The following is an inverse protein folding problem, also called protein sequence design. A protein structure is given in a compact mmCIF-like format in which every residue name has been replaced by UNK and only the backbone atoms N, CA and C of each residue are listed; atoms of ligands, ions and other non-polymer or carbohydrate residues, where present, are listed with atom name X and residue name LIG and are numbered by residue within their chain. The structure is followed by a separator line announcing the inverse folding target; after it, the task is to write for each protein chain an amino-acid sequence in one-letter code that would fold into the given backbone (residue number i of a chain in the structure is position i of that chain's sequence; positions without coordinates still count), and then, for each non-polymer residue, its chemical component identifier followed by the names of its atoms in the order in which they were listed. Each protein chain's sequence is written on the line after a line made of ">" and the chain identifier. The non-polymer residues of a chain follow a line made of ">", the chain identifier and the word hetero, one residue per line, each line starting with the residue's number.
data_IF_317786333870
#
_entry.id   IF_317786333870
#
_cell.length_a   1.000
_cell.length_b   1.000
_cell.length_c   1.000
_cell.angle_alpha   90.00
_cell.angle_beta   90.00
_cell.angle_gamma   90.00
#
_symmetry.space_group_name_H-M   'P 1'
#
loop_
_entity.id
_entity.type
_entity.pdbx_description
1 polymer ?
#
# COMPACT_ATOMS: atom_id res chain seq x y z
N UNK A 1 -74.21 -15.42 -35.05
CA UNK A 1 -73.09 -16.55 -34.83
C UNK A 1 -71.52 -15.48 -35.68
N UNK A 2 -71.78 -14.52 -35.80
CA UNK A 2 -70.49 -13.96 -36.35
C UNK A 2 -69.78 -13.16 -35.79
N UNK A 3 -70.39 -12.82 -34.61
CA UNK A 3 -69.72 -11.63 -33.44
C UNK A 3 -68.48 -12.21 -32.67
N UNK A 4 -69.23 -13.63 -32.17
CA UNK A 4 -68.00 -14.59 -31.49
C UNK A 4 -66.73 -15.11 -32.27
N UNK A 5 -66.12 -15.17 -33.57
CA UNK A 5 -65.59 -15.24 -34.34
C UNK A 5 -64.58 -14.53 -34.49
N UNK A 6 -65.29 -12.60 -34.30
CA UNK A 6 -64.16 -11.82 -34.34
C UNK A 6 -63.67 -11.72 -33.30
N UNK A 7 -64.14 -11.61 -31.79
CA UNK A 7 -63.48 -11.78 -30.41
C UNK A 7 -62.03 -13.03 -30.64
N UNK A 8 -62.29 -14.29 -31.07
CA UNK A 8 -61.43 -15.41 -30.66
C UNK A 8 -60.32 -15.26 -31.77
N UNK A 9 -60.49 -14.63 -33.00
CA UNK A 9 -59.07 -14.45 -33.77
C UNK A 9 -58.24 -13.50 -33.13
N UNK A 10 -58.66 -11.85 -32.29
CA UNK A 10 -58.10 -11.38 -31.71
C UNK A 10 -57.10 -11.62 -30.20
N UNK A 11 -58.07 -12.90 -29.83
CA UNK A 11 -57.61 -13.63 -29.00
C UNK A 11 -56.03 -14.46 -28.98
N UNK A 12 -55.78 -14.84 -30.08
CA UNK A 12 -55.25 -16.00 -30.72
C UNK A 12 -53.58 -15.09 -31.35
N UNK A 13 -54.30 -13.94 -31.73
CA UNK A 13 -53.00 -12.94 -32.66
C UNK A 13 -52.13 -12.16 -31.06
N UNK A 14 -52.78 -12.05 -29.94
CA UNK A 14 -52.22 -11.24 -29.00
C UNK A 14 -51.37 -12.34 -28.12
N UNK A 15 -51.63 -13.66 -28.41
CA UNK A 15 -50.88 -14.79 -27.56
C UNK A 15 -49.34 -15.05 -28.46
N UNK A 16 -49.25 -14.85 -29.68
CA UNK A 16 -48.44 -15.28 -30.62
C UNK A 16 -46.87 -14.06 -30.47
N UNK A 17 -47.70 -13.12 -30.14
CA UNK A 17 -46.45 -11.91 -30.56
C UNK A 17 -45.42 -11.90 -29.24
N UNK A 18 -45.99 -12.32 -28.22
CA UNK A 18 -45.15 -12.55 -26.92
C UNK A 18 -43.68 -13.23 -26.89
N UNK A 19 -43.37 -14.35 -27.61
CA UNK A 19 -42.62 -15.31 -28.04
C UNK A 19 -41.34 -14.75 -28.98
N UNK A 20 -41.27 -13.64 -28.95
CA UNK A 20 -40.00 -12.88 -29.30
C UNK A 20 -39.04 -12.04 -28.84
N UNK A 21 -39.05 -12.04 -27.04
CA UNK A 21 -38.58 -11.33 -26.32
C UNK A 21 -37.04 -11.73 -25.34
N UNK A 22 -36.95 -13.48 -25.76
CA UNK A 22 -35.84 -13.84 -24.70
C UNK A 22 -34.92 -14.26 -25.48
N UNK A 23 -34.58 -13.17 -25.88
CA UNK A 23 -32.76 -14.05 -26.99
C UNK A 23 -31.89 -12.44 -26.35
N UNK A 24 -32.35 -12.08 -25.32
CA UNK A 24 -30.61 -11.75 -24.71
C UNK A 24 -30.11 -12.31 -24.14
N UNK A 25 -29.34 -12.90 -24.88
CA UNK A 25 -27.86 -14.04 -24.37
C UNK A 25 -27.52 -13.17 -23.39
N UNK A 26 -27.49 -13.25 -22.25
CA UNK A 26 -26.63 -13.05 -20.77
C UNK A 26 -25.14 -13.22 -21.72
N UNK A 27 -24.64 -11.81 -21.51
CA UNK A 27 -23.48 -11.76 -22.27
C UNK A 27 -22.75 -12.17 -20.31
N UNK A 28 -22.63 -13.18 -20.27
CA UNK A 28 -21.68 -13.36 -18.85
C UNK A 28 -19.98 -12.58 -19.78
N UNK A 29 -20.05 -11.31 -19.28
CA UNK A 29 -18.73 -10.88 -19.21
C UNK A 29 -17.65 -11.86 -18.35
N UNK A 30 -16.88 -12.78 -19.46
CA UNK A 30 -16.25 -13.58 -18.80
C UNK A 30 -15.07 -12.55 -17.58
N UNK A 31 -15.89 -13.09 -16.19
CA UNK A 31 -15.11 -11.98 -15.22
C UNK A 31 -13.58 -12.99 -14.94
N UNK A 32 -13.51 -13.72 -15.80
CA UNK A 32 -11.57 -14.43 -15.28
C UNK A 32 -10.65 -13.41 -15.51
N UNK A 33 -10.39 -13.26 -14.24
CA UNK A 33 -8.85 -12.47 -14.53
C UNK A 33 -7.54 -12.97 -15.71
N UNK A 34 -7.08 -11.73 -16.30
CA UNK A 34 -6.28 -12.22 -17.50
C UNK A 34 -5.52 -12.96 -16.83
N UNK A 35 -5.05 -13.97 -17.38
CA UNK A 35 -3.66 -14.77 -16.86
C UNK A 35 -2.46 -14.38 -17.28
N UNK A 36 -1.26 -13.55 -17.12
CA UNK A 36 -0.74 -13.14 -17.37
C UNK A 36 0.61 -14.24 -17.06
N UNK A 37 1.65 -14.26 -17.74
CA UNK A 37 1.85 -15.40 -17.51
C UNK A 37 3.64 -14.59 -16.87
N UNK A 38 3.49 -13.53 -15.98
CA UNK A 38 4.51 -12.91 -14.87
C UNK A 38 6.23 -13.31 -14.08
N UNK A 39 7.20 -13.48 -14.60
CA UNK A 39 8.50 -13.53 -13.84
C UNK A 39 8.34 -13.12 -12.29
N UNK A 40 7.15 -13.07 -11.77
CA UNK A 40 7.05 -12.58 -10.15
C UNK A 40 6.39 -13.29 -9.21
N UNK A 41 6.82 -13.70 -7.70
CA UNK A 41 6.02 -14.03 -7.09
C UNK A 41 4.94 -13.90 -7.04
N UNK A 42 4.70 -12.51 -6.70
CA UNK A 42 3.32 -11.94 -6.41
C UNK A 42 2.94 -10.56 -6.84
N UNK A 43 2.11 -10.19 -7.37
CA UNK A 43 1.51 -9.06 -8.22
C UNK A 43 -0.21 -9.08 -8.12
N UNK A 44 -0.36 -7.32 -8.10
CA UNK A 44 -2.20 -7.21 -8.32
C UNK A 44 -2.18 -5.93 -9.20
N UNK A 45 -2.84 -5.44 -9.76
CA UNK A 45 -3.34 -3.96 -10.57
C UNK A 45 -4.81 -3.93 -10.00
N UNK A 46 -5.20 -2.96 -9.33
CA UNK A 46 -6.10 -2.57 -8.94
C UNK A 46 -6.50 -1.24 -9.66
N UNK A 47 -7.55 -0.66 -10.27
CA UNK A 47 -8.60 0.39 -10.47
C UNK A 47 -8.42 1.35 -9.42
N UNK A 48 -7.82 2.05 -9.49
CA UNK A 48 -7.26 3.20 -8.13
C UNK A 48 -8.90 4.05 -8.00
N UNK A 49 -9.70 4.28 -8.63
CA UNK A 49 -10.98 4.76 -8.53
C UNK A 49 -12.03 4.25 -7.85
N UNK A 50 -12.28 2.65 -8.55
CA UNK A 50 -13.37 1.74 -8.07
C UNK A 50 -12.54 0.91 -6.44
N UNK A 51 -11.75 0.47 -6.52
CA UNK A 51 -10.84 -0.49 -5.94
C UNK A 51 -10.84 -1.86 -6.73
N UNK A 52 -11.61 -1.59 -7.59
CA UNK A 52 -11.59 -3.13 -8.53
C UNK A 52 -10.14 -3.68 -8.69
N UNK A 53 -9.85 -4.99 -8.33
CA UNK A 53 -9.08 -5.94 -8.86
C UNK A 53 -8.92 -6.17 -10.16
N UNK A 54 -8.46 -5.57 -11.23
CA UNK A 54 -7.96 -6.09 -12.74
C UNK A 54 -7.69 -7.25 -13.08
N UNK A 55 -6.15 -7.18 -11.74
CA UNK A 55 -5.36 -8.42 -11.98
C UNK A 55 -4.51 -8.91 -10.56
N UNK A 56 -4.61 -10.19 -10.60
CA UNK A 56 -4.06 -10.57 -9.13
C UNK A 56 -3.29 -12.04 -9.34
N UNK A 57 -2.17 -12.42 -9.02
CA UNK A 57 -1.11 -13.47 -8.66
C UNK A 57 -0.42 -13.58 -7.22
N UNK A 58 -1.19 -14.64 -6.35
CA UNK A 58 -0.58 -15.10 -5.29
C UNK A 58 -0.87 -13.81 -4.30
N UNK A 59 -1.64 -13.25 -4.58
CA UNK A 59 -2.02 -11.65 -3.95
C UNK A 59 -2.26 -11.52 -2.28
N UNK A 60 -3.00 -12.79 -1.82
CA UNK A 60 -3.16 -13.51 -0.47
C UNK A 60 -1.88 -13.78 0.46
N UNK A 61 -0.56 -13.78 -0.24
CA UNK A 61 0.39 -14.33 0.46
C UNK A 61 1.52 -12.86 1.03
N UNK A 62 2.00 -13.43 2.19
CA UNK A 62 2.64 -12.54 2.69
C UNK A 62 4.40 -12.27 2.20
N UNK A 63 4.45 -11.53 1.61
CA UNK A 63 6.02 -11.19 1.23
C UNK A 63 6.45 -9.92 1.91
N UNK A 64 8.09 -10.38 1.54
CA UNK A 64 8.85 -8.92 2.27
C UNK A 64 8.90 -7.91 1.37
N UNK A 65 8.38 -6.61 1.67
CA UNK A 65 8.27 -5.80 0.74
C UNK A 65 9.64 -4.10 0.85
N UNK A 66 10.88 -4.64 1.75
CA UNK A 66 11.73 -3.65 1.55
C UNK A 66 11.69 -2.59 1.78
N UNK A 67 12.18 -1.48 0.98
CA UNK A 67 11.57 0.19 0.96
C UNK A 67 10.26 0.31 0.76
N UNK A 68 9.31 -0.32 -0.23
CA UNK A 68 8.20 -0.35 -0.19
C UNK A 68 7.39 0.27 1.31
N UNK A 69 7.86 -0.01 2.37
CA UNK A 69 7.39 -0.33 3.96
C UNK A 69 7.60 1.58 3.76
N UNK A 70 8.13 2.67 3.09
CA UNK A 70 8.43 3.77 3.34
C UNK A 70 7.22 4.28 2.80
N UNK A 71 6.33 3.86 2.05
CA UNK A 71 5.26 4.70 1.49
C UNK A 71 3.99 4.74 2.92
N UNK A 72 3.94 3.61 3.87
CA UNK A 72 3.27 3.91 4.88
C UNK A 72 4.01 5.47 5.67
N UNK A 73 5.22 5.05 5.70
CA UNK A 73 6.00 6.07 7.05
C UNK A 73 5.23 7.65 5.73
N UNK A 74 5.87 7.63 4.39
CA UNK A 74 5.29 8.90 3.44
C UNK A 74 3.78 9.29 4.16
N UNK A 75 2.86 8.39 3.86
CA UNK A 75 1.21 8.29 4.58
C UNK A 75 1.33 9.00 5.96
N UNK A 76 2.49 8.56 7.11
CA UNK A 76 2.30 8.91 8.33
C UNK A 76 2.35 10.63 8.58
N UNK A 77 3.58 10.96 7.70
CA UNK A 77 4.06 12.07 7.66
C UNK A 77 3.13 12.84 6.69
N UNK A 78 2.67 12.65 5.51
CA UNK A 78 1.16 13.50 4.82
C UNK A 78 0.22 13.80 5.64
N UNK A 79 -0.26 13.12 6.37
CA UNK A 79 -1.33 12.81 7.64
C UNK A 79 -0.90 14.15 8.82
N UNK A 80 0.22 14.16 9.52
CA UNK A 80 1.10 14.62 10.24
C UNK A 80 0.71 15.83 10.03
N UNK A 81 1.13 16.61 8.90
CA UNK A 81 1.17 17.81 8.12
C UNK A 81 0.00 18.17 7.64
N UNK A 82 -0.95 17.62 6.98
CA UNK A 82 -2.54 17.88 7.27
C UNK A 82 -3.12 17.92 8.32
N UNK A 83 -2.65 17.85 9.79
CA UNK A 83 -3.49 17.91 10.71
C UNK A 83 -2.57 19.37 11.79
N UNK A 84 -1.63 19.95 10.91
CA UNK A 84 -0.90 20.40 11.54
C UNK A 84 0.42 20.10 12.70
N UNK A 85 0.29 18.90 12.59
CA UNK A 85 1.43 18.11 13.68
C UNK A 85 2.76 18.95 13.83
N UNK A 86 3.18 18.66 12.33
CA UNK A 86 4.13 19.03 11.70
C UNK A 86 4.13 19.64 10.56
N UNK A 87 5.34 20.70 10.04
CA UNK A 87 5.70 21.19 9.07
C UNK A 87 6.34 20.91 7.94
N UNK A 88 6.25 21.30 6.56
CA UNK A 88 7.11 21.05 5.51
C UNK A 88 8.61 21.68 6.29
N UNK A 89 8.62 22.74 6.67
CA UNK A 89 9.71 24.14 7.48
C UNK A 89 10.30 23.44 8.92
N UNK A 90 9.64 22.56 9.59
CA UNK A 90 9.77 21.84 10.72
C UNK A 90 11.45 21.24 10.52
N UNK A 91 12.41 21.94 11.27
CA UNK A 91 13.35 21.47 11.29
C UNK A 91 14.09 20.54 11.69
N UNK A 92 14.90 19.31 12.05
CA UNK A 92 15.35 18.27 12.49
C UNK A 92 16.82 17.78 11.96
N UNK A 93 17.62 17.66 13.25
CA UNK A 93 18.87 17.54 13.52
C UNK A 93 19.47 15.90 13.45
N UNK A 94 20.02 15.20 12.76
CA UNK A 94 20.50 14.06 12.56
C UNK A 94 21.27 13.66 13.76
N UNK A 95 20.80 12.16 14.65
CA UNK A 95 22.05 11.88 15.56
C UNK A 95 22.92 11.21 15.24
N UNK A 96 23.70 10.64 15.47
CA UNK A 96 25.28 10.22 15.19
C UNK A 96 24.63 8.55 14.84
N UNK A 97 23.28 7.81 14.88
CA UNK A 97 23.06 6.56 14.46
C UNK A 97 22.63 6.82 12.74
N UNK A 98 21.59 8.21 12.79
CA UNK A 98 21.29 8.31 11.64
C UNK A 98 22.00 8.85 10.66
N UNK A 99 23.11 9.27 11.44
CA UNK A 99 24.70 10.39 10.27
C UNK A 99 25.22 8.58 9.51
N UNK A 100 25.64 7.38 10.54
CA UNK A 100 26.06 6.15 10.67
C UNK A 100 25.07 5.69 9.20
N UNK A 101 24.21 6.01 9.14
CA UNK A 101 23.39 5.02 8.63
C UNK A 101 22.79 5.51 6.88
N UNK A 102 23.08 6.98 7.09
CA UNK A 102 23.19 7.52 5.91
C UNK A 102 24.77 7.65 5.24
N UNK A 103 25.59 7.35 5.96
CA UNK A 103 26.49 7.37 5.15
C UNK A 103 27.48 5.82 4.87
N UNK A 104 26.48 4.66 5.42
CA UNK A 104 27.07 3.02 4.86
C UNK A 104 26.75 3.13 3.38
N UNK A 105 27.21 2.71 2.67
CA UNK A 105 27.62 2.66 1.18
C UNK A 105 27.13 1.37 0.80
N UNK A 106 26.28 0.53 1.57
CA UNK A 106 25.31 -0.96 1.68
C UNK A 106 24.18 -0.82 1.58
N UNK A 107 24.21 0.68 1.89
CA UNK A 107 22.57 1.26 2.27
C UNK A 107 22.04 2.33 1.58
N UNK A 108 20.85 2.42 0.68
CA UNK A 108 20.17 3.11 0.17
C UNK A 108 19.94 4.66 0.67
N UNK A 109 20.71 5.92 0.59
CA UNK A 109 20.65 7.31 1.59
C UNK A 109 21.31 7.97 0.39
N UNK A 110 20.74 9.27 1.13
CA UNK A 110 21.14 10.69 0.90
C UNK A 110 22.39 10.89 1.77
N UNK A 111 23.46 11.22 1.80
CA UNK A 111 24.29 11.14 3.20
C UNK A 111 23.83 12.97 3.95
N UNK A 112 23.67 12.34 5.42
CA UNK A 112 23.38 13.34 6.97
C UNK A 112 24.78 13.94 7.03
N UNK A 113 24.69 15.35 7.04
CA UNK A 113 25.59 15.42 8.26
C UNK A 113 25.24 15.53 9.42
N UNK A 114 26.50 15.50 10.62
CA UNK A 114 26.43 15.45 12.04
C UNK A 114 26.03 17.04 11.84
N UNK A 115 25.71 17.68 13.10
CA UNK A 115 25.21 19.23 13.36
C UNK A 115 24.40 19.66 12.42
N UNK A 116 24.19 19.29 11.02
CA UNK A 116 23.09 19.80 10.48
C UNK A 116 21.56 20.05 10.41
N UNK A 117 20.98 20.47 10.44
CA UNK A 117 19.55 20.45 10.42
C UNK A 117 19.09 20.39 9.44
N UNK A 118 18.31 19.49 8.89
CA UNK A 118 17.56 19.16 7.63
C UNK A 118 15.27 19.48 7.89
N UNK A 119 15.32 19.92 6.74
CA UNK A 119 13.94 20.34 6.28
C UNK A 119 12.88 19.15 6.26
N UNK A 120 11.90 18.75 6.56
CA UNK A 120 11.43 18.07 7.16
C UNK A 120 10.80 17.47 5.22
N UNK A 121 10.78 18.96 4.19
CA UNK A 121 10.76 18.84 3.17
C UNK A 121 11.73 18.19 2.41
N UNK A 122 13.05 18.18 2.54
CA UNK A 122 14.08 17.85 2.06
C UNK A 122 14.42 16.50 2.44
N UNK A 123 13.83 16.00 3.74
CA UNK A 123 13.66 14.74 4.30
C UNK A 123 13.03 13.38 3.24
N UNK A 124 11.44 14.23 3.02
CA UNK A 124 10.89 13.80 2.36
C UNK A 124 11.05 13.76 0.81
N UNK A 125 11.54 14.70 0.32
CA UNK A 125 12.10 14.05 -0.81
C UNK A 125 13.37 13.18 -1.11
N UNK A 126 14.17 13.31 -0.30
CA UNK A 126 15.80 12.21 -0.20
C UNK A 126 14.77 11.22 0.39
N UNK A 127 13.75 10.63 0.88
CA UNK A 127 13.36 9.20 1.08
C UNK A 127 12.06 8.85 -0.48
N UNK A 128 11.34 9.72 -0.90
CA UNK A 128 10.91 9.62 -1.91
C UNK A 128 11.41 9.23 -3.63
N UNK A 129 12.52 9.80 -3.30
CA UNK A 129 13.28 10.21 -4.56
C UNK A 129 14.68 9.12 -4.51
N UNK A 130 15.25 9.21 -3.51
CA UNK A 130 16.61 8.42 -2.60
C UNK A 130 16.30 7.14 -2.19
N UNK A 131 15.16 6.98 -1.89
CA UNK A 131 14.67 5.54 -0.82
C UNK A 131 15.58 6.18 0.30
N UNK A 132 15.66 7.15 0.62
CA UNK A 132 16.46 7.31 1.84
C UNK A 132 16.20 6.65 3.39
N UNK A 133 17.31 5.83 3.82
CA UNK A 133 17.19 5.07 4.85
C UNK A 133 16.80 5.93 6.13
N UNK A 134 18.18 6.67 6.38
CA UNK A 134 18.35 7.59 7.86
C UNK A 134 17.46 8.89 7.16
N UNK A 135 17.11 9.65 6.38
CA UNK A 135 15.75 10.17 6.75
C UNK A 135 14.62 9.84 6.79
N UNK A 136 13.80 8.97 6.34
CA UNK A 136 12.87 7.91 6.85
C UNK A 136 13.12 7.68 7.99
N UNK A 137 14.15 7.51 9.02
CA UNK A 137 14.63 7.45 10.35
C UNK A 137 13.98 8.82 10.91
N UNK A 138 14.68 9.97 10.45
CA UNK A 138 14.53 10.83 10.88
C UNK A 138 12.96 11.60 11.07
N UNK A 139 12.66 11.47 9.93
CA UNK A 139 10.83 11.75 9.71
C UNK A 139 9.82 10.88 10.65
N UNK A 140 10.41 9.99 11.21
CA UNK A 140 9.67 9.12 12.26
C UNK A 140 10.16 9.63 13.84
N UNK A 141 11.04 10.24 13.74
CA UNK A 141 11.68 10.62 14.97
C UNK A 141 10.99 11.79 15.28
N UNK A 142 11.31 12.71 14.43
CA UNK A 142 10.45 13.92 14.36
C UNK A 142 8.86 13.80 14.69
N UNK A 143 8.31 12.93 14.54
CA UNK A 143 6.75 12.29 13.85
C UNK A 143 6.46 11.86 15.79
N UNK A 144 7.49 10.85 16.10
CA UNK A 144 6.73 10.19 16.83
C UNK A 144 7.66 10.10 18.59
N UNK A 145 8.97 11.04 18.21
CA UNK A 145 9.95 11.23 19.47
C UNK A 145 11.08 9.92 19.23
N UNK A 146 10.42 9.00 18.87
CA UNK A 146 11.62 7.61 18.94
C UNK A 146 10.92 6.47 17.57
N UNK A 147 12.38 6.29 17.62
CA UNK A 147 11.42 5.11 16.35
C UNK A 147 10.68 3.85 16.92
N UNK A 148 10.70 3.61 17.84
CA UNK A 148 9.92 2.65 18.73
C UNK A 148 8.87 2.86 18.58
N UNK A 149 8.68 4.51 19.11
CA UNK A 149 7.22 4.87 19.31
C UNK A 149 6.69 4.71 17.72
N UNK A 150 7.22 5.57 16.61
CA UNK A 150 7.12 5.51 15.17
C UNK A 150 6.30 4.47 14.96
N UNK A 151 7.34 2.84 14.97
CA UNK A 151 6.71 1.53 14.74
C UNK A 151 5.58 1.26 14.89
N UNK A 152 5.22 1.81 16.29
CA UNK A 152 3.99 1.17 17.12
C UNK A 152 2.81 2.41 16.35
N UNK A 153 2.82 3.50 15.78
CA UNK A 153 2.48 4.24 14.88
C UNK A 153 1.63 3.28 13.99
N UNK A 154 2.77 3.23 13.27
CA UNK A 154 3.02 2.34 11.69
C UNK A 154 1.74 1.16 11.99
N UNK A 155 2.37 0.18 12.87
CA UNK A 155 0.99 -0.56 13.24
C UNK A 155 -0.56 -0.66 13.11
N UNK A 156 -0.21 0.49 14.05
CA UNK A 156 -1.95 1.13 14.48
C UNK A 156 -2.27 1.44 12.82
N UNK A 157 -1.25 2.26 11.89
CA UNK A 157 -1.91 2.92 11.17
C UNK A 157 -2.36 1.93 9.93
N UNK A 158 -1.35 0.54 9.69
CA UNK A 158 -1.71 -0.32 8.84
C UNK A 158 -2.92 -1.11 9.09
N UNK A 159 -3.24 -1.10 10.45
CA UNK A 159 -4.47 -2.07 11.22
C UNK A 159 -5.54 -1.17 11.22
N UNK A 160 -5.47 0.31 10.60
CA UNK A 160 -6.69 1.14 10.53
C UNK A 160 -7.15 1.43 9.24
N UNK A 161 -6.01 1.27 8.31
CA UNK A 161 -6.09 0.68 6.74
C UNK A 161 -6.64 -0.52 6.27
N UNK A 162 -7.15 -1.40 7.17
CA UNK A 162 -7.32 -2.83 7.15
C UNK A 162 -6.41 -4.23 6.76
N UNK A 163 -4.84 -3.20 7.02
CA UNK A 163 -4.39 -4.45 6.80
C UNK A 163 -3.88 -4.87 8.11
N UNK A 164 -4.18 -6.20 8.39
CA UNK A 164 -4.21 -6.66 9.74
C UNK A 164 -3.04 -7.40 10.07
N UNK A 165 -2.62 -8.58 9.18
CA UNK A 165 -1.41 -9.32 8.95
C UNK A 165 0.05 -8.83 8.71
N UNK A 166 0.14 -7.31 8.60
CA UNK A 166 1.53 -6.95 8.46
C UNK A 166 1.99 -6.77 9.54
N UNK A 167 3.16 -7.43 9.70
CA UNK A 167 4.74 -7.34 10.24
C UNK A 167 5.77 -6.31 10.55
N UNK A 168 5.56 -4.96 10.78
CA UNK A 168 6.53 -3.79 10.77
C UNK A 168 7.10 -4.28 11.63
N UNK A 169 8.60 -4.05 11.41
CA UNK A 169 9.98 -3.42 12.36
C UNK A 169 10.82 -2.42 12.07
N UNK A 170 10.64 -2.06 11.36
CA UNK A 170 11.35 -0.78 10.89
C UNK A 170 10.72 0.45 10.13
N UNK A 171 11.16 1.10 9.79
CA UNK A 171 10.08 3.08 9.14
C UNK A 171 10.57 2.60 7.82
N UNK A 172 11.95 2.08 7.86
CA UNK A 172 12.28 1.70 6.27
C UNK A 172 12.70 0.66 5.96
N UNK A 173 12.25 -0.57 5.95
CA UNK A 173 12.33 -1.65 5.51
C UNK A 173 13.46 -2.28 5.43
N UNK A 174 14.35 -1.56 6.35
CA UNK A 174 15.81 -2.43 6.59
C UNK A 174 15.60 -3.77 7.96
N UNK A 175 16.62 -4.43 8.25
CA UNK A 175 16.33 -5.79 9.03
C UNK A 175 17.09 -5.28 10.40
N UNK A 176 16.15 -5.74 11.37
CA UNK A 176 17.12 -5.97 12.44
C UNK A 176 18.42 -5.99 13.05
N UNK A 177 18.98 -6.46 11.71
CA UNK A 177 20.86 -6.17 11.49
C UNK A 177 21.24 -4.69 12.01
N UNK A 178 20.77 -3.74 11.34
CA UNK A 178 20.83 -2.68 11.30
C UNK A 178 20.51 -1.74 12.57
N UNK A 179 19.92 -2.40 13.09
CA UNK A 179 18.87 -1.48 15.00
C UNK A 179 19.46 -2.32 15.83
N UNK A 180 20.16 -1.59 16.76
CA UNK A 180 20.99 -2.22 18.25
C UNK A 180 19.36 -2.43 19.24
N UNK A 181 18.39 -1.95 18.49
CA UNK A 181 16.65 -1.42 19.51
C UNK A 181 15.92 -2.74 19.19
N UNK A 182 16.22 -3.83 18.85
CA UNK A 182 15.81 -4.69 19.00
C UNK A 182 16.37 -6.52 19.39
N UNK A 183 16.53 -6.07 20.79
CA UNK A 183 16.54 -7.42 21.96
C UNK A 183 16.44 -8.51 21.38
N UNK A 184 17.37 -9.53 21.23
CA UNK A 184 17.21 -11.02 21.62
C UNK A 184 15.60 -12.17 20.96
N UNK A 185 15.54 -11.65 19.66
CA UNK A 185 15.03 -13.17 19.10
C UNK A 185 16.02 -13.16 17.98
N UNK A 186 16.39 -14.36 17.86
CA UNK A 186 17.39 -15.03 16.71
C UNK A 186 16.52 -15.40 15.77
N UNK A 187 16.65 -14.03 14.64
CA UNK A 187 15.39 -13.52 13.37
C UNK A 187 16.49 -14.17 12.14
N UNK A 188 16.58 -15.80 11.73
CA UNK A 188 17.23 -16.17 10.84
C UNK A 188 16.54 -15.30 9.21
N UNK A 189 17.85 -15.42 8.52
CA UNK A 189 17.85 -14.23 7.54
C UNK A 189 16.98 -14.46 6.43
N UNK A 190 15.55 -13.28 6.91
CA UNK A 190 14.23 -13.08 6.10
C UNK A 190 14.13 -11.68 6.48
N UNK A 191 14.23 -10.64 5.54
CA UNK A 191 13.63 -9.42 5.64
C UNK A 191 11.67 -9.95 5.99
N UNK A 192 11.67 -8.97 7.04
CA UNK A 192 10.12 -8.87 7.08
C UNK A 192 9.47 -7.09 7.15
N UNK A 193 9.03 -7.01 6.48
CA UNK A 193 7.87 -5.94 6.08
C UNK A 193 6.98 -7.06 5.36
N UNK A 194 5.76 -7.43 5.32
CA UNK A 194 4.96 -7.72 4.95
C UNK A 194 3.34 -7.24 4.34
N UNK A 195 2.76 -7.34 3.30
CA UNK A 195 1.36 -6.79 2.78
C UNK A 195 1.14 -8.15 2.73
N UNK A 196 -0.58 -8.37 2.88
CA UNK A 196 -1.31 -9.13 2.22
C UNK A 196 -2.71 -7.92 1.21
N UNK A 197 -2.43 -8.59 -0.44
CA UNK A 197 -3.09 -7.39 -1.01
C UNK A 197 -4.46 -7.39 -0.72
#
# INVERSE_FOLDING_TARGET
>A
MLKKLKKLGISFLTSLMVVTGIGQGFINADQTLPQLDLEAKSAIAVDAKTGQIIYAKDDKQTYPVASMSKLLTAYILLQAIHKGEITWETRVTPTATEVDISNNTELTNVPLKEGHSYTIKQLYQAMLVGSANAATMLIGNAISGTQTKFIDKMRETAKSLGITDAKIYSANGLTAKYFSICNSQTFGSFSHFIYKF
#
